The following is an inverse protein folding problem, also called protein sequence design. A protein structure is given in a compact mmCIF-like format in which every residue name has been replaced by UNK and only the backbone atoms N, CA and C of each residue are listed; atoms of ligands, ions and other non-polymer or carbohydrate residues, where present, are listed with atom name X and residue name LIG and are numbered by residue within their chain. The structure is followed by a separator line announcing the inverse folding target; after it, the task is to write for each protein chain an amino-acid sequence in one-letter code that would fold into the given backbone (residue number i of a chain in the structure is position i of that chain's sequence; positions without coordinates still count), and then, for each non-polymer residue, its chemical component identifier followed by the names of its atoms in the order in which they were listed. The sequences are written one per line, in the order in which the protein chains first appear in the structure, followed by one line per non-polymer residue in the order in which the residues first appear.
data_IF_149400335001
#
_entry.id   IF_149400335001
#
_cell.length_a   1.000
_cell.length_b   1.000
_cell.length_c   1.000
_cell.angle_alpha   90.00
_cell.angle_beta   90.00
_cell.angle_gamma   90.00
#
_symmetry.space_group_name_H-M   'P 1'
#
loop_
_entity.id
_entity.type
_entity.pdbx_description
1 polymer ?
#
# COMPACT_ATOMS: atom_id res chain seq x y z
N UNK A 1 -21.06 19.22 9.81
CA UNK A 1 -19.77 18.43 10.64
C UNK A 1 -19.86 16.45 10.47
N UNK A 2 -19.40 15.99 10.00
CA UNK A 2 -18.98 14.61 10.28
C UNK A 2 -18.30 14.34 11.08
N UNK A 3 -19.05 13.52 12.25
CA UNK A 3 -18.08 13.47 13.71
C UNK A 3 -18.53 11.95 13.98
N UNK A 4 -17.51 10.94 14.68
CA UNK A 4 -17.49 10.01 15.03
C UNK A 4 -16.83 10.06 16.06
N UNK A 5 -17.50 9.41 16.95
CA UNK A 5 -16.98 9.26 18.77
C UNK A 5 -16.67 8.01 19.16
N UNK A 6 -15.60 7.71 19.91
CA UNK A 6 -15.44 6.19 20.53
C UNK A 6 -15.30 4.97 18.92
N UNK A 7 -15.60 5.62 18.34
CA UNK A 7 -15.98 4.30 16.89
C UNK A 7 -15.15 2.84 17.19
N UNK A 8 -15.89 2.07 17.00
CA UNK A 8 -15.28 0.47 17.57
C UNK A 8 -16.20 -0.30 16.07
N UNK A 9 -15.02 -0.70 15.36
CA UNK A 9 -15.76 -2.06 13.91
C UNK A 9 -14.99 -3.49 14.59
N UNK A 10 -15.92 -4.39 14.91
CA UNK A 10 -15.36 -5.81 15.28
C UNK A 10 -15.83 -6.51 13.62
N UNK A 11 -15.46 -7.74 13.01
CA UNK A 11 -15.28 -8.23 12.13
C UNK A 11 -15.43 -9.80 12.88
N UNK A 12 -15.53 -10.84 12.11
CA UNK A 12 -15.44 -12.27 12.45
C UNK A 12 -13.94 -12.55 12.61
N UNK A 13 -13.16 -12.00 12.27
CA UNK A 13 -11.77 -12.21 12.38
C UNK A 13 -10.97 -11.16 13.23
N UNK A 14 -11.66 -10.73 13.97
CA UNK A 14 -11.38 -9.52 15.35
C UNK A 14 -11.76 -8.15 14.84
N UNK A 15 -11.00 -7.52 16.14
CA UNK A 15 -11.12 -5.98 16.34
C UNK A 15 -10.53 -5.20 14.70
N UNK A 16 -11.04 -4.51 13.57
CA UNK A 16 -10.33 -3.76 13.24
C UNK A 16 -9.75 -2.20 13.75
N UNK A 17 -10.39 -1.96 14.72
CA UNK A 17 -9.99 -0.51 15.17
C UNK A 17 -11.06 -0.36 16.57
N UNK A 18 -10.33 0.85 17.19
CA UNK A 18 -11.11 0.48 18.67
C UNK A 18 -11.07 1.78 19.65
N UNK A 19 -12.26 2.81 19.69
CA UNK A 19 -11.76 4.03 20.45
C UNK A 19 -11.58 5.27 19.50
N UNK A 20 -11.91 4.99 18.11
CA UNK A 20 -11.51 6.13 17.65
C UNK A 20 -12.40 7.26 17.38
N UNK A 21 -11.69 8.38 17.52
CA UNK A 21 -12.59 10.06 17.39
C UNK A 21 -11.43 10.79 16.24
N UNK A 22 -12.80 10.86 15.41
CA UNK A 22 -12.54 11.65 14.32
C UNK A 22 -13.53 12.91 14.04
N UNK A 23 -13.43 13.74 12.86
CA UNK A 23 -13.55 14.98 12.44
C UNK A 23 -13.69 15.41 11.12
N UNK A 24 -14.90 15.18 10.62
CA UNK A 24 -14.78 16.25 8.89
C UNK A 24 -15.59 17.10 9.16
N UNK A 25 -15.42 18.46 8.43
CA UNK A 25 -16.14 19.65 8.58
C UNK A 25 -15.72 19.44 6.85
N UNK A 26 -16.84 19.56 6.22
CA UNK A 26 -17.26 19.89 4.54
C UNK A 26 -16.85 21.43 4.52
N UNK A 27 -16.79 22.59 5.46
CA UNK A 27 -17.12 23.64 5.02
C UNK A 27 -15.24 24.30 5.43
N UNK A 28 -14.43 22.93 5.71
CA UNK A 28 -12.83 23.37 6.42
C UNK A 28 -11.60 22.81 4.85
N UNK A 29 -12.61 22.75 4.08
CA UNK A 29 -11.71 22.39 2.91
C UNK A 29 -10.59 21.76 2.90
N UNK A 30 -10.58 20.58 3.83
CA UNK A 30 -9.66 19.58 4.28
C UNK A 30 -9.21 18.63 2.80
N UNK A 31 -8.15 18.26 2.62
CA UNK A 31 -7.26 17.17 1.93
C UNK A 31 -7.16 16.23 2.85
N UNK A 32 -7.89 15.29 3.22
CA UNK A 32 -7.55 13.97 3.90
C UNK A 32 -7.26 12.46 3.36
N UNK A 33 -5.84 12.48 3.68
CA UNK A 33 -5.45 10.88 2.80
C UNK A 33 -5.57 10.29 4.34
N UNK A 34 -6.52 8.86 3.97
CA UNK A 34 -6.20 8.02 5.13
C UNK A 34 -5.28 6.88 4.59
N UNK A 35 -4.56 6.57 4.98
CA UNK A 35 -3.37 5.49 5.19
C UNK A 35 -3.12 4.51 6.26
N UNK A 36 -2.84 3.41 5.68
CA UNK A 36 -2.35 2.08 6.88
C UNK A 36 -2.44 0.86 6.31
N UNK A 37 -1.65 -0.19 6.99
CA UNK A 37 -1.73 -1.37 6.52
C UNK A 37 -2.91 -2.16 5.66
N UNK A 38 -2.59 -2.64 4.69
CA UNK A 38 -3.80 -3.56 4.03
C UNK A 38 -4.41 -4.67 4.91
N UNK A 39 -5.99 -4.21 4.97
CA UNK A 39 -6.78 -5.19 5.95
C UNK A 39 -7.29 -4.20 7.36
N UNK A 40 -6.58 -2.98 7.43
CA UNK A 40 -6.33 -2.53 8.65
C UNK A 40 -7.77 -1.48 9.43
N UNK A 41 -8.42 -1.85 7.97
CA UNK A 41 -9.93 -1.12 8.00
C UNK A 41 -10.27 0.27 7.44
N UNK A 42 -9.64 0.54 6.13
CA UNK A 42 -9.52 1.94 5.27
C UNK A 42 -11.08 1.98 5.10
N UNK A 43 -10.75 1.07 3.86
CA UNK A 43 -12.20 0.94 2.90
C UNK A 43 -13.66 0.94 4.15
N UNK A 44 -13.52 0.08 5.33
CA UNK A 44 -14.90 0.20 6.26
C UNK A 44 -15.03 1.38 7.00
N UNK A 45 -14.07 2.05 7.36
CA UNK A 45 -14.07 3.17 8.21
C UNK A 45 -14.85 4.40 6.92
N UNK A 46 -14.50 4.36 5.41
CA UNK A 46 -15.08 4.96 4.71
C UNK A 46 -16.51 4.70 4.35
N UNK A 47 -17.16 3.37 4.54
CA UNK A 47 -18.13 2.70 5.03
C UNK A 47 -19.13 3.03 6.15
N UNK A 48 -18.33 3.40 7.16
CA UNK A 48 -19.16 3.82 8.63
C UNK A 48 -19.45 5.15 8.63
N UNK A 49 -18.33 5.48 8.28
CA UNK A 49 -18.56 7.70 7.50
C UNK A 49 -19.14 7.66 6.92
N UNK A 50 -20.22 6.85 5.67
CA UNK A 50 -21.32 7.16 4.94
C UNK A 50 -22.34 6.88 5.63
N UNK A 51 -22.14 5.51 6.47
CA UNK A 51 -23.49 4.96 6.98
C UNK A 51 -24.00 3.63 6.79
N UNK A 52 -23.01 3.17 5.95
CA UNK A 52 -23.40 1.80 4.78
C UNK A 52 -23.41 0.89 6.15
N UNK A 53 -22.31 1.14 7.45
CA UNK A 53 -22.07 0.08 8.48
C UNK A 53 -22.85 0.91 9.65
N UNK A 54 -22.98 0.07 10.50
CA UNK A 54 -23.36 0.48 11.60
C UNK A 54 -22.13 0.00 12.64
N UNK A 55 -21.36 0.98 13.50
CA UNK A 55 -20.64 1.07 14.19
C UNK A 55 -20.85 -0.35 15.26
N UNK A 56 -19.10 -1.32 15.94
CA UNK A 56 -19.92 -2.28 17.07
C UNK A 56 -20.29 -1.24 17.95
N UNK A 57 -19.28 -0.15 18.45
CA UNK A 57 -19.37 0.60 19.70
C UNK A 57 -18.89 2.60 19.00
N UNK A 58 -19.98 2.95 19.84
CA UNK A 58 -19.55 4.40 19.31
C UNK A 58 -20.60 5.05 17.96
N UNK A 59 -20.48 5.85 17.70
CA UNK A 59 -21.24 6.67 17.31
C UNK A 59 -20.78 7.25 15.90
N UNK A 60 -21.62 7.41 15.10
CA UNK A 60 -20.99 8.05 13.75
C UNK A 60 -22.11 9.38 13.24
N UNK A 61 -22.25 10.61 13.75
CA UNK A 61 -23.01 12.00 13.43
C UNK A 61 -22.56 12.50 11.93
N UNK A 62 -24.01 12.71 11.36
CA UNK A 62 -23.17 13.74 9.87
C UNK A 62 -24.33 15.16 10.19
N UNK A 63 -23.87 15.41 10.83
CA UNK A 63 -25.03 16.79 11.10
C UNK A 63 -24.99 17.76 9.83
N UNK A 64 -25.71 17.86 9.40
CA UNK A 64 -26.14 18.86 7.75
C UNK A 64 -25.02 18.63 7.09
N UNK A 65 -24.20 17.77 6.91
CA UNK A 65 -23.70 17.05 5.53
C UNK A 65 -23.62 16.07 4.81
N UNK A 66 -23.20 16.57 3.65
CA UNK A 66 -24.37 15.36 2.20
C UNK A 66 -22.96 14.88 1.73
N UNK A 67 -22.63 13.84 2.09
CA UNK A 67 -21.74 12.73 2.17
C UNK A 67 -21.46 11.87 0.64
N UNK A 68 -20.67 11.95 0.02
CA UNK A 68 -20.66 11.29 -0.79
C UNK A 68 -19.29 10.04 -1.48
N UNK A 69 -19.83 9.31 -1.74
CA UNK A 69 -18.32 8.20 -1.54
C UNK A 69 -18.25 7.63 -3.48
N UNK A 70 -16.80 7.74 -4.20
CA UNK A 70 -16.66 6.67 -5.11
C UNK A 70 -15.76 6.19 -4.77
N UNK A 71 -16.59 4.44 -5.12
CA UNK A 71 -15.62 3.22 -4.47
C UNK A 71 -14.74 3.19 -5.67
N UNK A 72 -13.98 1.62 -4.72
CA UNK A 72 -12.72 1.21 -5.90
C UNK A 72 -13.11 1.00 -6.78
N UNK A 73 -14.30 -0.05 -6.90
CA UNK A 73 -14.98 -0.59 -8.25
C UNK A 73 -16.18 -0.15 -8.53
N UNK A 74 -15.84 0.72 -8.96
CA UNK A 74 -16.95 1.89 -10.22
C UNK A 74 -17.87 0.86 -11.33
N UNK A 75 -19.20 0.27 -10.57
CA UNK A 75 -20.16 -0.30 -11.08
C UNK A 75 -21.38 0.51 -11.68
N UNK A 76 -21.61 0.24 -12.57
CA UNK A 76 -23.06 0.63 -13.41
C UNK A 76 -23.52 -0.41 -13.28
N UNK A 77 -25.13 -0.35 -13.22
CA UNK A 77 -26.54 -0.87 -12.94
C UNK A 77 -26.39 -1.84 -14.25
N UNK A 78 -26.25 -0.79 -14.77
CA UNK A 78 -26.81 -1.61 -16.49
C UNK A 78 -25.77 -0.64 -17.54
N UNK A 79 -24.60 -1.18 -18.30
CA UNK A 79 -23.47 -0.68 -19.11
C UNK A 79 -24.16 -0.34 -20.25
N UNK A 80 -25.29 -1.07 -20.21
CA UNK A 80 -26.07 -0.58 -21.98
C UNK A 80 -26.66 0.66 -22.36
N UNK A 81 -26.81 1.22 -21.21
CA UNK A 81 -27.13 3.11 -20.74
C UNK A 81 -26.42 3.77 -21.30
N UNK A 82 -27.12 4.83 -21.72
CA UNK A 82 -26.13 5.87 -22.10
C UNK A 82 -26.23 6.78 -21.33
N UNK A 83 -24.59 7.33 -21.26
CA UNK A 83 -23.90 8.28 -19.97
C UNK A 83 -25.12 8.73 -19.47
N UNK A 84 -25.98 10.24 -20.43
CA UNK A 84 -27.15 10.56 -20.46
C UNK A 84 -28.18 10.16 -19.54
N UNK A 85 -28.92 9.37 -20.27
CA UNK A 85 -29.80 8.76 -19.97
C UNK A 85 -29.23 7.99 -17.85
N UNK A 86 -28.37 7.38 -18.03
CA UNK A 86 -28.08 7.09 -16.44
C UNK A 86 -27.76 8.34 -15.74
N UNK A 87 -27.15 8.73 -15.61
CA UNK A 87 -27.41 10.50 -14.90
C UNK A 87 -28.89 10.84 -14.99
N UNK A 88 -29.54 11.29 -15.85
CA UNK A 88 -31.02 11.72 -15.85
C UNK A 88 -31.75 10.66 -14.31
N UNK A 89 -31.90 9.77 -14.32
CA UNK A 89 -32.24 8.45 -13.36
C UNK A 89 -31.86 8.62 -12.00
N UNK A 90 -30.35 9.75 -11.88
CA UNK A 90 -30.05 10.19 -10.51
C UNK A 90 -30.70 11.13 -10.15
N UNK A 91 -31.29 12.00 -11.19
CA UNK A 91 -32.25 13.68 -10.76
C UNK A 91 -33.87 13.15 -10.05
N UNK A 92 -33.99 13.87 -9.13
CA UNK A 92 -35.59 13.46 -8.11
C UNK A 92 -36.15 13.98 -9.68
N UNK A 93 -36.01 14.87 -10.38
CA UNK A 93 -37.19 15.46 -11.39
C UNK A 93 -36.13 16.10 -12.77
N UNK A 94 -37.05 15.90 -14.11
CA UNK A 94 -36.24 15.82 -15.15
C UNK A 94 -35.71 17.32 -15.25
N UNK A 95 -36.95 18.09 -14.90
CA UNK A 95 -36.18 19.71 -14.90
C UNK A 95 -34.96 20.03 -14.40
N UNK A 96 -34.29 19.38 -13.77
CA UNK A 96 -33.27 19.30 -13.30
C UNK A 96 -32.15 18.69 -13.80
N UNK A 97 -32.28 18.74 -15.06
CA UNK A 97 -30.98 17.94 -16.58
C UNK A 97 -29.96 19.31 -16.28
N UNK A 98 -30.41 20.36 -16.15
CA UNK A 98 -29.29 21.40 -16.02
C UNK A 98 -27.90 21.10 -15.10
N UNK A 99 -28.33 20.36 -14.03
CA UNK A 99 -27.37 20.04 -13.30
C UNK A 99 -26.40 18.90 -13.94
N UNK A 100 -26.74 18.45 -14.92
CA UNK A 100 -25.97 17.08 -15.67
C UNK A 100 -24.87 17.87 -16.33
N UNK A 101 -25.33 18.91 -16.91
CA UNK A 101 -24.30 20.01 -17.55
C UNK A 101 -23.52 20.86 -16.59
N UNK A 102 -23.65 21.04 -15.52
CA UNK A 102 -22.39 21.76 -14.30
C UNK A 102 -21.72 20.29 -13.90
N UNK A 103 -22.16 19.29 -14.02
CA UNK A 103 -21.48 18.36 -13.19
C UNK A 103 -20.35 18.22 -14.55
N UNK A 104 -20.93 17.45 -15.70
CA UNK A 104 -19.68 17.69 -16.69
C UNK A 104 -19.07 18.59 -16.94
N UNK A 105 -18.97 19.78 -16.78
CA UNK A 105 -18.12 21.19 -16.86
C UNK A 105 -17.16 20.68 -15.73
N UNK A 106 -17.62 20.52 -14.63
CA UNK A 106 -16.96 20.58 -13.60
C UNK A 106 -16.04 18.92 -13.61
N UNK A 107 -16.43 18.10 -13.94
CA UNK A 107 -15.57 17.01 -14.48
C UNK A 107 -14.72 16.76 -15.75
N UNK A 108 -14.82 18.17 -16.71
CA UNK A 108 -14.16 18.09 -17.68
C UNK A 108 -14.64 17.03 -18.98
N UNK A 109 -16.23 16.45 -18.80
CA UNK A 109 -16.45 15.95 -19.69
C UNK A 109 -17.25 16.73 -20.96
N UNK A 110 -16.47 16.34 -22.12
CA UNK A 110 -17.77 16.76 -23.27
C UNK A 110 -18.98 16.24 -23.49
N UNK A 111 -20.27 17.15 -24.25
CA UNK A 111 -21.41 16.98 -23.98
C UNK A 111 -21.33 15.44 -24.97
N UNK A 112 -20.49 15.66 -25.95
CA UNK A 112 -20.80 14.45 -26.78
C UNK A 112 -20.96 12.94 -26.28
N UNK A 113 -20.44 13.02 -25.24
CA UNK A 113 -20.01 12.10 -24.14
C UNK A 113 -21.79 11.19 -24.11
N UNK A 114 -22.46 12.48 -23.33
CA UNK A 114 -24.07 11.93 -23.01
C UNK A 114 -25.01 10.68 -24.21
N UNK A 115 -24.27 11.14 -24.83
CA UNK A 115 -25.01 9.97 -26.29
C UNK A 115 -24.17 8.70 -25.97
N UNK A 116 -23.02 8.27 -25.53
CA UNK A 116 -22.22 6.70 -25.52
C UNK A 116 -22.60 6.30 -24.40
N UNK A 117 -22.54 4.59 -24.81
CA UNK A 117 -23.27 3.86 -23.56
C UNK A 117 -21.88 3.65 -22.58
N UNK A 118 -22.16 3.21 -21.43
CA UNK A 118 -21.68 2.63 -20.23
C UNK A 118 -20.53 1.96 -20.33
N UNK A 119 -20.36 1.33 -21.01
CA UNK A 119 -19.86 0.22 -21.92
C UNK A 119 -18.53 0.60 -22.90
N UNK A 120 -19.15 1.93 -23.41
CA UNK A 120 -17.75 1.99 -23.73
C UNK A 120 -16.70 3.12 -23.72
N UNK A 121 -17.37 3.51 -22.82
CA UNK A 121 -15.92 4.36 -21.66
C UNK A 121 -14.69 3.76 -21.14
N UNK A 122 -13.75 4.88 -21.77
CA UNK A 122 -12.73 4.33 -20.63
C UNK A 122 -12.56 4.45 -19.34
N UNK A 123 -11.25 3.74 -18.82
CA UNK A 123 -11.26 3.85 -17.43
C UNK A 123 -11.20 5.22 -16.48
N UNK A 124 -10.48 6.44 -16.94
CA UNK A 124 -10.34 7.36 -17.12
C UNK A 124 -11.97 8.24 -16.97
N UNK A 125 -12.54 8.30 -18.19
CA UNK A 125 -14.16 8.25 -18.45
C UNK A 125 -15.04 7.44 -17.31
N UNK A 126 -15.10 6.82 -17.44
CA UNK A 126 -15.24 6.00 -15.97
C UNK A 126 -15.73 6.33 -14.46
N UNK A 127 -14.51 6.87 -13.77
CA UNK A 127 -14.37 7.69 -13.03
C UNK A 127 -14.83 8.84 -12.81
N UNK A 128 -14.52 9.93 -14.06
CA UNK A 128 -15.01 11.08 -14.41
C UNK A 128 -16.51 10.96 -14.47
N UNK A 129 -17.29 10.12 -15.10
CA UNK A 129 -18.75 9.91 -14.85
C UNK A 129 -19.29 9.37 -13.36
N UNK A 130 -18.55 8.61 -12.64
CA UNK A 130 -19.11 8.26 -11.17
C UNK A 130 -18.88 9.67 -10.29
N UNK A 131 -17.87 10.19 -10.33
CA UNK A 131 -17.27 12.05 -9.91
C UNK A 131 -18.91 12.60 -10.42
N UNK A 132 -19.09 13.02 -11.56
CA UNK A 132 -20.73 13.60 -11.96
C UNK A 132 -21.67 13.23 -11.43
N UNK A 133 -21.97 11.86 -11.45
CA UNK A 133 -23.02 11.55 -10.17
C UNK A 133 -22.87 11.81 -9.30
N UNK A 134 -21.59 11.49 -8.20
CA UNK A 134 -21.44 11.94 -6.78
C UNK A 134 -22.17 13.62 -7.20
N UNK A 135 -21.67 14.44 -7.87
CA UNK A 135 -21.89 15.77 -7.71
C UNK A 135 -23.28 16.64 -8.00
N UNK A 136 -24.05 15.58 -8.21
CA UNK A 136 -25.57 15.72 -8.36
C UNK A 136 -26.09 16.09 -7.27
N UNK A 137 -25.47 15.16 -6.05
CA UNK A 137 -25.69 15.38 -5.08
C UNK A 137 -25.25 16.35 -4.03
N UNK A 138 -24.87 17.58 -4.22
CA UNK A 138 -23.90 18.21 -4.09
C UNK A 138 -23.25 18.29 -2.79
N UNK A 139 -22.75 17.50 -2.67
CA UNK A 139 -21.36 16.91 -1.25
C UNK A 139 -21.02 18.05 -1.04
N UNK A 140 -20.63 18.40 0.59
CA UNK A 140 -20.15 18.97 1.11
C UNK A 140 -18.81 18.23 1.40
N UNK A 141 -18.83 16.81 1.26
CA UNK A 141 -17.73 15.44 2.20
C UNK A 141 -18.12 15.11 0.89
N UNK A 142 -16.74 14.55 0.30
CA UNK A 142 -16.52 13.93 -0.72
C UNK A 142 -15.70 12.34 -0.24
N UNK A 143 -15.61 11.26 -0.23
CA UNK A 143 -15.18 10.54 0.10
C UNK A 143 -14.55 9.43 -1.12
N UNK A 144 -13.62 9.33 -1.14
CA UNK A 144 -12.64 8.61 -2.44
C UNK A 144 -12.24 7.02 -1.45
N UNK A 145 -12.63 6.02 -2.51
CA UNK A 145 -11.84 4.78 -1.67
C UNK A 145 -10.68 4.21 -3.14
N UNK A 146 -9.58 4.19 -2.88
CA UNK A 146 -8.59 4.04 -4.19
C UNK A 146 -8.82 4.97 -5.53
N UNK A 147 -8.79 5.96 -5.54
CA UNK A 147 -9.37 6.46 -7.03
C UNK A 147 -8.77 6.63 -8.27
N UNK A 148 -7.24 6.18 -7.50
CA UNK A 148 -5.95 6.26 -8.93
C UNK A 148 -6.04 4.68 -9.47
N UNK A 149 -6.41 4.25 -8.91
CA UNK A 149 -6.08 2.55 -9.34
C UNK A 149 -7.04 2.62 -11.24
N UNK A 150 -6.16 1.74 -11.92
CA UNK A 150 -6.63 1.77 -13.51
C UNK A 150 -6.51 3.12 -14.08
N UNK A 151 -5.77 4.50 -13.52
CA UNK A 151 -6.37 5.66 -14.33
C UNK A 151 -4.62 5.61 -15.14
N UNK A 152 -4.86 6.29 -16.18
CA UNK A 152 -3.66 6.85 -16.73
C UNK A 152 -3.30 7.99 -16.06
N UNK A 153 -2.43 8.30 -16.54
CA UNK A 153 -1.19 9.50 -15.80
C UNK A 153 -1.95 10.47 -16.42
N UNK A 154 -2.49 10.84 -17.33
CA UNK A 154 -3.75 12.10 -17.56
C UNK A 154 -4.76 12.49 -16.80
N UNK A 155 -5.80 11.09 -16.59
CA UNK A 155 -6.54 10.94 -15.47
C UNK A 155 -6.07 11.33 -13.99
N UNK A 156 -5.01 10.98 -13.78
CA UNK A 156 -4.77 11.24 -12.37
C UNK A 156 -4.50 12.94 -12.28
N UNK A 157 -3.66 12.96 -13.41
CA UNK A 157 -3.41 14.80 -13.15
C UNK A 157 -4.57 15.67 -13.15
N UNK A 158 -5.40 15.46 -13.96
CA UNK A 158 -6.84 15.76 -13.91
C UNK A 158 -7.36 15.50 -12.43
N UNK A 159 -7.68 14.36 -11.90
CA UNK A 159 -8.14 13.97 -10.53
C UNK A 159 -7.47 14.70 -9.43
N UNK A 160 -6.15 15.12 -9.56
CA UNK A 160 -5.46 15.74 -8.76
C UNK A 160 -6.19 17.11 -8.81
N UNK A 161 -6.31 17.46 -9.78
CA UNK A 161 -6.70 19.05 -10.38
C UNK A 161 -7.72 19.27 -9.60
N UNK A 162 -8.75 18.78 -10.19
CA UNK A 162 -10.33 18.14 -9.27
C UNK A 162 -10.48 18.57 -7.87
N UNK A 163 -9.85 17.30 -7.42
CA UNK A 163 -9.70 17.60 -5.93
C UNK A 163 -9.10 18.56 -5.18
N UNK A 164 -8.24 19.55 -5.85
CA UNK A 164 -7.56 20.56 -5.34
C UNK A 164 -8.74 21.77 -5.30
N UNK A 165 -9.38 21.75 -6.17
CA UNK A 165 -10.24 23.10 -6.20
C UNK A 165 -12.03 22.78 -5.92
N UNK A 166 -11.93 21.48 -5.69
CA UNK A 166 -13.35 21.00 -5.18
C UNK A 166 -13.95 21.93 -3.70
N UNK A 167 -14.83 22.57 -3.45
CA UNK A 167 -15.00 23.73 -2.88
C UNK A 167 -15.32 23.25 -1.13
N UNK A 168 -15.71 21.52 -1.47
CA UNK A 168 -16.09 20.67 0.04
C UNK A 168 -14.06 20.51 0.64
N UNK A 169 -14.58 19.18 1.81
CA UNK A 169 -13.71 18.38 2.67
C UNK A 169 -13.97 17.13 1.71
N UNK A 170 -12.29 16.56 1.24
CA UNK A 170 -12.03 15.53 0.71
C UNK A 170 -11.51 14.36 1.33
N UNK A 171 -12.08 13.37 1.47
CA UNK A 171 -11.34 12.40 2.61
C UNK A 171 -10.76 11.24 1.28
N UNK A 172 -9.62 10.65 1.46
CA UNK A 172 -9.77 9.34 0.15
C UNK A 172 -8.41 8.93 1.20
N UNK A 173 -8.73 7.19 0.31
CA UNK A 173 -7.94 6.34 0.41
C UNK A 173 -6.70 6.23 -0.24
N UNK A 174 -5.68 5.91 -0.46
CA UNK A 174 -4.97 5.56 -1.48
C UNK A 174 -3.11 5.27 -1.26
N UNK A 175 -2.87 4.52 -2.48
CA UNK A 175 -1.63 3.87 -1.76
C UNK A 175 -0.45 4.79 -2.81
N UNK A 176 -0.98 6.16 -4.04
CA UNK A 176 -0.42 6.25 -4.69
C UNK A 176 0.56 7.65 -3.88
N UNK A 177 1.72 7.59 -3.43
CA UNK A 177 2.45 8.32 -2.56
C UNK A 177 2.48 9.91 -3.27
N UNK A 178 2.79 9.96 -4.86
CA UNK A 178 2.35 10.70 -5.67
C UNK A 178 1.52 11.83 -5.46
N UNK A 179 0.38 11.20 -5.80
CA UNK A 179 -1.38 11.22 -5.58
C UNK A 179 -1.40 11.79 -4.49
N UNK A 180 -0.70 11.48 -2.78
CA UNK A 180 -1.32 12.00 -1.46
C UNK A 180 -0.49 12.92 -1.60
N UNK A 181 0.76 13.25 -1.55
CA UNK A 181 1.73 14.38 -1.63
C UNK A 181 1.56 15.06 -2.75
N UNK A 182 0.87 14.84 -3.30
CA UNK A 182 0.16 16.20 -4.52
C UNK A 182 -1.23 16.56 -4.03
N UNK A 183 -2.22 16.20 -3.13
CA UNK A 183 -3.54 16.29 -2.59
C UNK A 183 -3.69 16.88 -1.16
N UNK A 184 -2.92 15.87 -0.27
CA UNK A 184 -3.33 15.43 1.16
C UNK A 184 -2.68 16.84 1.73
N UNK A 185 -3.49 17.92 2.49
CA UNK A 185 -2.66 18.49 3.67
C UNK A 185 -2.81 18.41 4.81
N UNK A 186 -4.25 17.11 5.44
CA UNK A 186 -3.58 16.36 6.61
C UNK A 186 -3.55 14.62 5.96
N UNK A 187 -3.15 13.41 7.05
CA UNK A 187 -2.56 13.07 6.84
C UNK A 187 -3.42 11.85 8.24
N UNK A 188 -4.65 11.19 8.00
CA UNK A 188 -4.86 9.72 9.02
C UNK A 188 -4.22 8.49 8.86
N UNK A 189 -3.32 8.04 9.34
CA UNK A 189 -2.71 6.56 9.68
C UNK A 189 -3.65 5.69 10.87
N UNK A 190 -4.16 4.62 10.22
CA UNK A 190 -4.87 3.62 11.23
C UNK A 190 -3.96 3.17 11.49
N UNK A 191 -2.88 3.58 12.72
CA UNK A 191 -1.71 2.35 13.10
C UNK A 191 -2.14 0.76 13.49
N UNK A 192 -0.47 0.25 13.66
CA UNK A 192 -0.30 -1.29 13.79
C UNK A 192 -1.81 -1.52 15.32
N UNK A 193 -1.10 -0.16 16.16
CA UNK A 193 -1.92 -0.15 17.29
C UNK A 193 -3.67 -0.06 17.47
N UNK A 194 -4.23 0.39 16.56
CA UNK A 194 -5.55 -0.05 15.71
C UNK A 194 -6.35 1.46 16.22
N UNK A 195 -5.94 2.40 16.54
CA UNK A 195 -5.54 4.08 16.80
C UNK A 195 -5.30 4.47 15.49
N UNK A 196 -6.60 5.97 15.31
CA UNK A 196 -6.02 7.04 14.56
C UNK A 196 -5.08 8.05 14.62
N UNK A 197 -4.08 8.37 13.94
CA UNK A 197 -3.20 9.28 14.36
C UNK A 197 -3.71 10.02 12.87
N UNK A 198 -3.19 11.00 13.96
CA UNK A 198 -3.22 12.74 12.48
C UNK A 198 -2.40 13.44 12.44
N UNK A 199 -1.82 13.33 10.77
CA UNK A 199 -0.76 14.65 11.03
C UNK A 199 -0.76 15.59 9.88
N UNK A 200 -0.41 16.80 9.89
CA UNK A 200 -0.47 17.82 9.21
C UNK A 200 0.45 17.61 8.23
N UNK A 201 0.11 18.15 6.86
CA UNK A 201 1.27 18.83 6.26
C UNK A 201 1.23 17.48 4.67
N UNK A 202 2.22 17.82 4.12
CA UNK A 202 2.41 16.28 3.03
C UNK A 202 2.61 15.12 3.30
N UNK A 203 2.63 14.40 2.64
CA UNK A 203 3.00 12.83 2.67
C UNK A 203 4.82 12.66 3.38
N UNK A 204 5.93 13.54 2.78
CA UNK A 204 7.03 13.71 2.98
C UNK A 204 7.06 14.17 4.98
N UNK A 205 6.55 15.63 4.65
CA UNK A 205 6.28 16.09 6.59
C UNK A 205 5.26 14.64 7.14
N UNK A 206 4.40 14.44 6.50
CA UNK A 206 4.18 12.73 7.50
C UNK A 206 5.17 11.62 8.10
N UNK A 207 6.09 11.28 6.88
CA UNK A 207 6.99 10.50 7.33
C UNK A 207 8.25 10.73 8.29
N UNK A 208 8.38 12.17 8.41
CA UNK A 208 9.32 12.63 9.35
C UNK A 208 8.61 12.90 11.26
N UNK A 209 7.60 13.12 10.97
CA UNK A 209 6.36 13.55 12.10
C UNK A 209 6.14 12.15 12.97
N UNK A 210 5.80 11.02 12.17
CA UNK A 210 5.97 9.94 12.16
C UNK A 210 7.59 8.90 12.71
N UNK A 211 7.93 9.07 11.61
CA UNK A 211 9.37 9.04 12.49
C UNK A 211 9.88 9.52 14.11
N UNK A 212 9.52 10.75 13.70
CA UNK A 212 10.09 11.59 15.14
C UNK A 212 8.85 10.83 16.82
N UNK A 213 7.53 10.76 16.08
CA UNK A 213 6.86 10.29 17.22
C UNK A 213 7.04 8.86 17.73
N UNK A 214 7.49 8.23 16.69
CA UNK A 214 7.92 6.53 17.14
C UNK A 214 9.29 6.46 17.87
N UNK A 215 9.93 7.22 17.60
CA UNK A 215 11.38 7.80 18.49
C UNK A 215 11.34 8.09 19.86
N UNK A 216 9.66 9.10 19.90
CA UNK A 216 9.86 9.85 20.98
C UNK A 216 9.61 8.73 22.50
N UNK A 217 8.05 7.96 21.25
CA UNK A 217 7.22 6.73 22.61
C UNK A 217 8.66 5.23 22.68
N UNK A 218 9.52 5.46 21.87
CA UNK A 218 10.19 4.00 22.20
C UNK A 218 11.56 4.97 22.98
N UNK A 219 11.86 5.83 23.38
CA UNK A 219 12.66 7.06 24.26
C UNK A 219 11.86 6.48 25.68
N UNK A 220 10.42 6.89 25.69
CA UNK A 220 9.82 6.91 26.91
C UNK A 220 9.49 5.66 27.72
N UNK A 221 9.27 4.65 26.38
CA UNK A 221 9.76 3.60 26.79
C UNK A 221 10.82 2.63 27.66
N UNK A 222 11.56 2.72 26.80
CA UNK A 222 13.09 2.29 27.81
C UNK A 222 13.04 3.35 28.75
N UNK A 223 12.78 4.93 29.10
CA UNK A 223 13.29 5.51 30.16
C UNK A 223 11.97 4.30 31.94
N UNK A 224 10.60 4.73 31.24
CA UNK A 224 9.90 3.83 32.24
C UNK A 224 10.76 2.10 32.89
N UNK A 225 10.91 1.53 31.44
CA UNK A 225 11.71 0.17 31.93
C UNK A 225 12.45 0.39 32.47
N UNK A 226 13.66 1.56 33.00
CA UNK A 226 14.28 1.27 33.29
C UNK A 226 14.11 1.54 35.04
N UNK A 227 13.20 2.86 34.96
CA UNK A 227 12.40 3.00 36.60
C UNK A 227 11.81 2.16 37.03
N UNK A 228 11.66 0.96 36.10
CA UNK A 228 10.97 -0.23 36.93
C UNK A 228 11.97 -0.93 37.25
N UNK A 229 12.72 -1.41 36.24
CA UNK A 229 14.19 -2.20 36.81
C UNK A 229 14.42 -1.80 37.74
N UNK A 230 15.10 -0.66 38.13
CA UNK A 230 15.58 0.42 39.24
C UNK A 230 14.95 -0.13 40.26
N UNK A 231 13.46 -0.14 41.00
CA UNK A 231 12.48 -0.15 41.52
C UNK A 231 12.65 -1.36 41.39
N UNK A 232 12.76 -2.77 41.33
CA UNK A 232 12.34 -3.87 41.07
C UNK A 232 14.00 -4.67 41.64
N UNK A 233 15.17 -4.16 41.26
CA UNK A 233 16.06 -4.13 41.80
C UNK A 233 16.73 -3.59 43.08
N UNK A 234 16.05 -2.47 43.43
CA UNK A 234 16.23 -2.26 45.14
C UNK A 234 15.46 -3.03 45.39
N UNK A 235 14.02 -3.27 45.49
CA UNK A 235 12.73 -4.12 46.52
C UNK A 235 13.81 -5.33 46.49
N UNK A 236 14.30 -5.90 45.81
CA UNK A 236 14.65 -7.43 45.69
C UNK A 236 15.92 -7.46 46.35
N UNK A 237 16.87 -6.24 46.77
CA UNK A 237 17.86 -6.14 47.78
C UNK A 237 17.67 -5.88 49.31
N UNK A 238 16.24 -5.01 49.02
CA UNK A 238 16.12 -3.91 50.23
C UNK A 238 14.47 -4.70 50.88
N UNK A 239 13.77 -5.70 50.74
CA UNK A 239 12.92 -6.08 50.92
C UNK A 239 12.60 -6.82 51.97
N UNK A 240 13.94 -7.99 52.48
CA UNK A 240 14.10 -8.52 53.24
C UNK A 240 15.01 -8.13 54.60
N UNK A 241 15.83 -6.66 54.15
CA UNK A 241 16.99 -6.63 54.97
C UNK A 241 16.57 -6.18 56.11
N UNK A 242 16.71 -6.37 57.66
CA UNK A 242 16.75 -6.25 58.85
C UNK A 242 15.86 -4.80 59.11
N UNK A 243 16.88 -3.72 58.35
CA UNK A 243 16.28 -2.45 58.46
C UNK A 243 15.63 -1.53 57.92
N UNK A 244 14.59 -2.29 56.96
CA UNK A 244 13.27 -2.13 55.85
C UNK A 244 12.64 -3.26 56.04
N UNK A 245 12.50 -4.15 56.34
CA UNK A 245 11.75 -5.16 56.26
C UNK A 245 10.42 -5.10 56.70
N UNK A 246 9.40 -4.26 57.82
CA UNK A 246 8.91 -3.50 58.42
C UNK A 246 8.83 -1.94 57.96
N UNK A 247 9.23 -1.63 57.25
CA UNK A 247 9.14 -0.05 56.82
C UNK A 247 8.20 0.20 56.12
N UNK A 248 7.68 1.85 56.38
CA UNK A 248 6.86 2.31 55.25
C UNK A 248 7.36 2.37 53.98
N UNK A 249 8.87 2.43 54.19
CA UNK A 249 9.70 2.58 52.64
C UNK A 249 9.53 1.30 51.93
N UNK A 250 9.57 0.44 52.21
CA UNK A 250 9.89 -0.87 51.19
C UNK A 250 7.72 -0.75 50.62
N UNK A 251 6.84 -0.60 51.95
CA UNK A 251 5.24 -0.56 51.48
C UNK A 251 5.08 0.23 50.25
N UNK A 252 5.38 1.69 50.35
CA UNK A 252 5.24 2.54 49.45
C UNK A 252 6.05 2.40 48.26
N UNK A 253 7.28 1.93 48.13
CA UNK A 253 7.89 1.20 46.58
C UNK A 253 7.61 0.35 46.02
N UNK A 254 6.91 -0.76 47.29
CA UNK A 254 6.13 -1.64 46.07
C UNK A 254 4.97 -1.22 45.69
N UNK A 255 3.89 0.15 46.41
CA UNK A 255 2.72 0.46 45.58
C UNK A 255 3.41 1.58 44.42
N UNK A 256 4.36 2.36 44.58
CA UNK A 256 4.70 2.46 43.50
C UNK A 256 4.94 2.14 42.44
N UNK A 257 5.85 1.00 42.18
CA UNK A 257 6.33 0.01 41.65
C UNK A 257 5.01 -0.49 40.97
N UNK A 258 3.60 -1.12 41.36
CA UNK A 258 2.68 -1.36 40.86
C UNK A 258 1.81 -0.39 40.16
N UNK A 259 1.89 1.22 40.35
CA UNK A 259 1.91 2.37 39.70
C UNK A 259 2.57 2.50 38.09
N UNK A 260 3.78 2.66 38.73
CA UNK A 260 4.57 2.37 37.43
C UNK A 260 4.22 1.31 36.36
N UNK A 261 4.52 0.00 36.71
CA UNK A 261 4.20 -1.03 35.62
C UNK A 261 2.43 -0.74 34.80
N UNK A 262 1.30 -0.51 35.72
CA UNK A 262 0.19 0.24 35.22
C UNK A 262 0.27 1.51 34.50
N UNK A 263 1.17 2.37 34.60
CA UNK A 263 1.49 3.79 33.64
C UNK A 263 2.30 3.55 32.78
N UNK A 264 3.44 2.16 32.99
CA UNK A 264 4.42 2.37 31.59
C UNK A 264 3.53 2.19 30.29
N UNK A 265 4.10 3.31 29.74
CA UNK A 265 3.55 2.69 27.87
C UNK A 265 3.98 1.86 27.29
N UNK A 266 3.22 1.00 26.32
CA UNK A 266 3.08 -0.21 25.90
C UNK A 266 4.83 0.12 25.07
N UNK A 267 5.34 -1.04 24.91
CA UNK A 267 6.03 -1.28 23.84
C UNK A 267 6.23 -0.70 22.73
N UNK A 268 6.65 0.13 21.99
CA UNK A 268 5.68 1.12 20.62
C UNK A 268 5.67 -0.54 19.57
N UNK A 269 5.04 -0.67 18.90
CA UNK A 269 5.10 -1.67 17.43
C UNK A 269 6.29 -1.53 17.15
N UNK A 270 6.90 -1.79 16.77
CA UNK A 270 8.50 -1.91 16.14
C UNK A 270 7.91 -1.63 14.77
N UNK A 271 8.76 -0.66 13.71
CA UNK A 271 8.08 -0.08 13.08
C UNK A 271 8.64 -1.64 11.65
N UNK A 272 7.72 -2.06 11.51
CA UNK A 272 8.54 -3.23 10.97
C UNK A 272 8.98 -3.23 9.30
N UNK A 273 10.56 -3.16 10.00
CA UNK A 273 11.43 -2.97 9.25
C UNK A 273 12.13 -4.39 8.94
N UNK A 274 11.91 -5.09 7.59
CA UNK A 274 12.36 -6.12 7.05
C UNK A 274 14.02 -6.23 7.41
N UNK A 275 14.52 -7.08 8.22
CA UNK A 275 15.72 -6.82 8.62
C UNK A 275 16.58 -7.50 8.30
N UNK A 276 16.73 -7.35 6.64
CA UNK A 276 17.53 -7.64 5.85
C UNK A 276 19.14 -7.60 6.02
N UNK A 277 19.86 -7.94 6.76
CA UNK A 277 21.26 -7.71 7.08
C UNK A 277 22.55 -7.99 5.73
N UNK A 278 21.92 -8.75 4.46
CA UNK A 278 23.06 -8.99 3.50
C UNK A 278 22.71 -8.28 1.96
N UNK A 279 23.70 -7.46 2.08
CA UNK A 279 23.81 -6.92 0.86
C UNK A 279 23.94 -8.00 -0.38
N UNK A 280 23.19 -8.48 -0.66
CA UNK A 280 23.62 -9.29 -2.31
C UNK A 280 24.40 -8.43 -3.17
N UNK A 281 25.47 -9.07 -3.77
CA UNK A 281 26.48 -8.81 -3.87
C UNK A 281 26.68 -10.12 -5.27
N UNK A 282 26.59 -9.45 -6.57
CA UNK A 282 27.46 -10.27 -7.91
C UNK A 282 28.72 -10.64 -8.47
N UNK A 283 28.59 -11.33 -8.81
CA UNK A 283 30.09 -11.35 -9.34
C UNK A 283 30.23 -10.24 -10.88
N UNK A 284 31.60 -9.51 -10.54
CA UNK A 284 31.65 -8.56 -11.73
C UNK A 284 31.38 -9.37 -13.70
N UNK A 285 31.11 -8.49 -14.61
CA UNK A 285 31.29 -8.44 -15.70
C UNK A 285 30.05 -9.05 -16.11
N UNK A 286 29.43 -9.13 -17.40
CA UNK A 286 28.32 -9.31 -18.17
C UNK A 286 27.69 -9.93 -17.59
N UNK A 287 26.28 -10.26 -17.06
CA UNK A 287 25.14 -11.06 -16.52
C UNK A 287 24.39 -11.79 -17.71
N UNK A 288 24.36 -11.11 -18.73
CA UNK A 288 22.93 -11.67 -19.57
C UNK A 288 23.19 -10.51 -20.89
N UNK A 289 23.42 -10.99 -21.88
CA UNK A 289 23.01 -10.29 -23.14
C UNK A 289 22.31 -10.93 -24.33
N UNK A 290 21.25 -10.49 -24.74
CA UNK A 290 19.75 -10.15 -25.49
C UNK A 290 20.47 -9.22 -27.13
N UNK A 291 20.20 -10.29 -28.29
CA UNK A 291 20.32 -9.96 -29.10
C UNK A 291 19.14 -9.99 -29.90
N UNK A 292 17.47 -9.74 -29.60
CA UNK A 292 16.37 -9.45 -30.10
C UNK A 292 16.45 -9.33 -32.03
N UNK A 293 16.08 -10.04 -32.82
CA UNK A 293 15.85 -9.15 -33.74
C UNK A 293 14.48 -9.16 -33.75
N UNK A 294 13.38 -10.20 -33.81
CA UNK A 294 11.73 -10.10 -33.71
C UNK A 294 11.02 -10.90 -32.82
N UNK A 295 9.82 -10.59 -31.97
CA UNK A 295 8.83 -11.10 -31.17
C UNK A 295 7.38 -11.12 -31.59
N UNK A 296 6.62 -12.49 -32.38
CA UNK A 296 5.31 -12.54 -32.35
C UNK A 296 5.07 -13.22 -31.62
N UNK A 297 3.23 -13.06 -31.52
CA UNK A 297 2.08 -13.60 -31.39
C UNK A 297 1.22 -13.87 -32.25
N UNK A 298 1.12 -15.04 -33.40
CA UNK A 298 0.43 -15.15 -34.41
C UNK A 298 0.97 -14.21 -35.79
N UNK A 299 0.05 -13.25 -35.95
CA UNK A 299 0.73 -12.15 -37.27
C UNK A 299 0.87 -11.03 -36.65
N UNK A 300 1.06 -10.93 -35.19
CA UNK A 300 1.33 -9.15 -34.20
C UNK A 300 2.78 -9.48 -33.85
N UNK A 301 3.87 -8.70 -34.56
CA UNK A 301 4.92 -8.32 -33.95
C UNK A 301 5.07 -7.45 -32.62
N UNK A 302 5.01 -8.10 -31.95
CA UNK A 302 5.21 -7.40 -30.19
C UNK A 302 6.64 -6.88 -29.72
N UNK A 303 7.63 -7.26 -30.11
CA UNK A 303 9.01 -6.93 -30.14
C UNK A 303 10.05 -6.92 -31.46
N UNK A 304 10.43 -5.60 -31.73
CA UNK A 304 11.84 -5.52 -32.53
C UNK A 304 12.61 -4.67 -32.57
N UNK A 305 13.65 -5.40 -32.44
CA UNK A 305 15.45 -4.98 -32.55
C UNK A 305 15.57 -4.46 -31.60
N UNK A 306 15.48 -5.67 -30.09
CA UNK A 306 15.92 -5.11 -28.92
C UNK A 306 17.10 -5.54 -28.65
N UNK A 307 17.89 -5.14 -28.38
CA UNK A 307 19.67 -4.99 -27.59
C UNK A 307 19.73 -4.75 -26.44
N UNK A 308 20.17 -5.66 -25.63
CA UNK A 308 20.23 -5.59 -23.97
C UNK A 308 21.49 -6.13 -23.91
N UNK A 309 22.74 -5.58 -22.97
CA UNK A 309 23.37 -5.94 -22.15
C UNK A 309 23.30 -5.58 -20.77
N UNK A 310 23.48 -6.63 -19.99
CA UNK A 310 23.27 -6.55 -18.50
C UNK A 310 24.75 -6.56 -17.86
N UNK A 311 24.99 -6.00 -17.36
CA UNK A 311 25.95 -6.01 -16.25
C UNK A 311 25.96 -5.89 -15.04
N UNK A 312 26.67 -6.24 -13.97
CA UNK A 312 26.92 -6.63 -12.53
C UNK A 312 26.79 -4.80 -12.06
N UNK A 313 25.45 -5.21 -11.18
CA UNK A 313 25.17 -3.37 -10.72
C UNK A 313 24.48 -2.59 -11.68
N UNK A 314 24.15 -3.25 -12.72
CA UNK A 314 23.05 -2.70 -14.23
C UNK A 314 21.54 -2.34 -13.08
N UNK A 315 21.09 -1.09 -12.74
CA UNK A 315 19.51 -1.14 -12.91
C UNK A 315 18.74 -0.72 -13.94
N UNK A 316 17.91 -1.39 -14.69
CA UNK A 316 17.34 -1.59 -15.74
C UNK A 316 16.04 -0.90 -15.53
N UNK A 317 15.72 0.24 -15.83
CA UNK A 317 14.09 0.31 -16.07
C UNK A 317 13.45 0.08 -17.57
N UNK A 318 12.35 -0.54 -17.76
CA UNK A 318 12.09 -1.03 -18.69
C UNK A 318 10.14 0.02 -19.11
N UNK A 319 10.48 0.97 -19.91
CA UNK A 319 9.28 1.98 -19.93
C UNK A 319 8.59 1.61 -21.58
N UNK A 320 7.23 1.94 -21.53
CA UNK A 320 6.41 1.51 -22.72
C UNK A 320 4.94 1.50 -22.39
N UNK A 321 4.17 1.76 -23.51
CA UNK A 321 2.65 1.58 -23.67
C UNK A 321 2.29 0.34 -22.39
N UNK A 322 1.13 0.26 -21.95
CA UNK A 322 0.58 -1.22 -21.99
C UNK A 322 0.45 -1.99 -23.51
N UNK A 323 0.85 -3.21 -23.13
CA UNK A 323 0.61 -3.63 -24.47
C UNK A 323 2.13 -3.93 -25.35
N UNK A 324 2.87 -3.20 -24.93
CA UNK A 324 4.16 -2.90 -25.54
C UNK A 324 4.81 -4.15 -25.51
N UNK A 325 4.62 -4.89 -25.23
CA UNK A 325 5.50 -6.18 -24.79
C UNK A 325 6.45 -6.37 -23.72
N UNK A 326 6.69 -5.31 -22.77
CA UNK A 326 7.72 -5.28 -21.44
C UNK A 326 7.47 -6.75 -20.94
N UNK A 327 6.27 -6.97 -20.14
CA UNK A 327 6.32 -8.67 -19.47
C UNK A 327 6.83 -10.06 -20.46
N UNK A 328 6.35 -9.64 -21.96
CA UNK A 328 7.27 -10.88 -22.66
C UNK A 328 8.71 -10.37 -22.40
N UNK A 329 9.15 -9.53 -22.39
CA UNK A 329 10.69 -8.89 -22.36
C UNK A 329 10.95 -9.86 -21.33
N UNK A 330 10.54 -9.88 -20.59
CA UNK A 330 11.39 -10.22 -18.86
C UNK A 330 10.84 -12.04 -19.12
N UNK A 331 9.77 -12.29 -19.53
CA UNK A 331 9.80 -13.77 -20.04
C UNK A 331 10.76 -14.44 -20.87
N UNK A 332 11.37 -13.16 -21.65
CA UNK A 332 12.71 -14.22 -22.93
C UNK A 332 14.31 -13.94 -21.91
N UNK A 333 14.08 -12.90 -20.88
CA UNK A 333 15.27 -12.46 -20.42
C UNK A 333 15.39 -13.68 -19.04
N UNK A 334 14.16 -13.87 -18.46
CA UNK A 334 14.17 -14.99 -17.30
C UNK A 334 14.62 -16.36 -18.25
N UNK A 335 14.81 -16.74 -19.13
CA UNK A 335 14.67 -18.08 -20.24
C UNK A 335 13.42 -18.98 -19.98
N UNK A 336 12.43 -18.23 -19.66
CA UNK A 336 11.03 -18.70 -19.86
C UNK A 336 10.33 -18.71 -20.84
N UNK A 337 10.32 -17.88 -22.04
CA UNK A 337 10.12 -17.86 -23.46
C UNK A 337 11.26 -18.03 -23.99
N UNK A 338 11.38 -19.09 -25.11
CA UNK A 338 12.26 -19.11 -25.68
C UNK A 338 11.99 -18.66 -27.07
N UNK A 339 10.64 -18.58 -27.70
CA UNK A 339 9.70 -18.70 -28.68
C UNK A 339 10.21 -17.15 -29.55
N UNK A 340 11.36 -16.61 -29.60
CA UNK A 340 11.88 -15.37 -30.67
C UNK A 340 12.93 -15.42 -31.57
N UNK A 341 13.01 -14.83 -32.55
CA UNK A 341 14.19 -14.76 -33.56
C UNK A 341 15.09 -13.63 -32.59
N UNK A 342 16.47 -14.46 -32.50
CA UNK A 342 17.70 -13.86 -32.06
C UNK A 342 18.62 -14.87 -31.14
N UNK A 343 18.95 -14.05 -30.39
CA UNK A 343 20.54 -14.77 -29.03
C UNK A 343 20.53 -14.47 -27.93
N UNK A 344 19.86 -14.84 -26.75
CA UNK A 344 20.10 -14.76 -25.07
C UNK A 344 21.11 -15.96 -24.82
N UNK A 345 22.47 -14.82 -24.39
CA UNK A 345 23.61 -15.50 -24.09
C UNK A 345 23.47 -14.90 -22.25
N UNK A 346 23.35 -16.00 -21.38
CA UNK A 346 23.41 -15.44 -19.78
C UNK A 346 24.76 -16.56 -19.70
N UNK A 347 25.19 -15.72 -18.28
CA UNK A 347 26.31 -16.15 -17.51
C UNK A 347 26.24 -17.39 -17.52
N UNK A 348 27.74 -18.20 -17.39
CA UNK A 348 27.29 -19.64 -16.75
C UNK A 348 27.07 -19.48 -15.26
N UNK A 349 26.31 -20.53 -14.64
CA UNK A 349 25.29 -20.61 -13.45
C UNK A 349 25.08 -19.64 -12.59
N UNK A 350 24.27 -18.46 -13.66
CA UNK A 350 23.77 -17.26 -12.99
C UNK A 350 22.63 -17.65 -12.46
N UNK A 351 21.62 -16.89 -11.44
CA UNK A 351 20.50 -17.33 -10.76
C UNK A 351 20.17 -16.27 -10.88
N UNK A 352 18.35 -16.29 -11.63
CA UNK A 352 18.12 -15.31 -12.20
C UNK A 352 16.45 -15.68 -10.91
N UNK A 353 16.45 -14.45 -10.35
CA UNK A 353 15.01 -14.18 -9.57
C UNK A 353 13.91 -13.19 -10.23
N UNK A 354 12.90 -13.84 -10.35
CA UNK A 354 11.59 -13.00 -11.25
C UNK A 354 10.82 -12.79 -10.14
N UNK A 355 9.81 -11.81 -9.90
CA UNK A 355 9.04 -11.66 -9.49
C UNK A 355 7.90 -10.89 -10.64
N UNK A 356 6.52 -11.92 -10.99
CA UNK A 356 5.92 -11.48 -12.49
C UNK A 356 4.55 -10.56 -11.63
N UNK A 357 3.87 -10.40 -12.64
CA UNK A 357 2.40 -9.53 -12.46
C UNK A 357 1.88 -10.14 -11.46
N UNK A 358 1.08 -11.91 -11.95
CA UNK A 358 0.89 -12.80 -10.89
C UNK A 358 1.82 -13.47 -9.90
N UNK A 359 1.01 -13.95 -8.63
CA UNK A 359 1.56 -15.04 -7.78
C UNK A 359 1.88 -16.01 -8.27
N UNK A 360 2.79 -17.01 -8.45
CA UNK A 360 3.07 -18.08 -8.68
C UNK A 360 3.17 -19.36 -7.82
N UNK A 361 2.43 -18.85 -6.03
CA UNK A 361 2.38 -19.60 -5.06
C UNK A 361 1.34 -20.82 -5.39
N UNK A 362 1.26 -21.68 -4.62
CA UNK A 362 0.97 -22.97 -4.60
C UNK A 362 -0.28 -22.82 -3.49
N UNK A 363 -1.60 -22.36 -3.50
CA UNK A 363 -2.50 -21.96 -2.78
C UNK A 363 -3.11 -22.88 -1.85
N UNK A 364 -2.90 -23.92 -2.26
CA UNK A 364 -2.95 -25.27 -1.13
C UNK A 364 -2.01 -25.47 -0.30
N UNK A 365 -0.65 -25.33 -0.46
CA UNK A 365 0.06 -25.32 0.54
C UNK A 365 0.34 -24.44 1.32
N UNK A 366 0.90 -24.96 2.72
CA UNK A 366 1.09 -23.49 4.17
C UNK A 366 2.31 -22.53 3.43
N UNK A 367 2.37 -21.53 4.39
CA UNK A 367 3.65 -20.70 3.52
C UNK A 367 5.19 -21.22 4.04
N UNK A 368 4.99 -21.82 5.00
CA UNK A 368 6.46 -22.91 5.10
C UNK A 368 6.61 -23.81 4.67
N UNK A 369 5.48 -24.98 3.72
CA UNK A 369 6.09 -25.82 3.13
C UNK A 369 6.31 -24.93 1.50
N UNK A 370 5.59 -24.21 1.21
CA UNK A 370 6.17 -23.24 -0.05
C UNK A 370 7.08 -22.63 0.23
N UNK A 371 7.74 -22.25 1.30
CA UNK A 371 8.86 -20.90 1.69
C UNK A 371 10.09 -22.81 1.48
N UNK A 372 9.97 -23.79 2.06
CA UNK A 372 11.06 -24.83 2.05
C UNK A 372 11.59 -25.28 0.52
N UNK A 373 10.15 -25.46 -0.03
CA UNK A 373 10.07 -26.23 -1.39
C UNK A 373 10.38 -25.17 -2.13
N UNK A 374 10.82 -24.35 -2.34
CA UNK A 374 11.23 -23.01 -2.91
C UNK A 374 12.88 -22.22 -2.51
N UNK A 375 13.04 -23.25 -1.00
CA UNK A 375 14.26 -22.40 -0.52
C UNK A 375 14.94 -23.88 -0.83
N UNK A 376 16.61 -23.72 -0.51
CA UNK A 376 16.76 -25.00 0.31
C UNK A 376 17.29 -24.91 1.36
N UNK A 377 16.76 -24.07 2.15
CA UNK A 377 16.02 -23.74 3.81
C UNK A 377 15.96 -24.91 4.67
N UNK A 378 16.27 -25.40 5.52
CA UNK A 378 15.34 -26.42 6.44
C UNK A 378 14.56 -25.85 6.83
N UNK A 379 13.39 -27.03 7.23
CA UNK A 379 12.08 -26.38 7.89
C UNK A 379 12.16 -25.72 9.42
N UNK A 380 13.03 -26.53 9.91
CA UNK A 380 13.75 -25.90 11.14
C UNK A 380 14.01 -24.01 11.48
N UNK A 381 14.72 -24.05 10.33
CA UNK A 381 15.69 -22.48 10.18
C UNK A 381 14.10 -21.89 9.47
N UNK A 382 13.20 -22.50 8.60
CA UNK A 382 12.38 -21.36 7.75
C UNK A 382 11.66 -20.58 8.68
N UNK A 383 10.88 -20.85 10.02
CA UNK A 383 10.49 -19.89 10.32
C UNK A 383 11.18 -18.33 10.98
N UNK A 384 12.56 -18.92 11.60
CA UNK A 384 13.10 -18.09 11.79
C UNK A 384 14.22 -17.19 10.13
N UNK A 385 13.77 -17.31 9.31
CA UNK A 385 14.03 -16.54 7.83
C UNK A 385 13.09 -15.71 8.11
N UNK A 386 11.09 -16.45 7.86
CA UNK A 386 10.66 -15.65 7.66
C UNK A 386 10.16 -15.07 8.44
N UNK A 387 10.41 -14.58 10.09
CA UNK A 387 10.51 -13.73 10.64
C UNK A 387 10.89 -12.48 10.43
N UNK A 388 12.20 -12.86 9.43
CA UNK A 388 13.25 -11.65 9.43
C UNK A 388 12.49 -10.87 7.96
N UNK A 389 11.40 -11.38 7.75
CA UNK A 389 10.36 -11.05 6.49
C UNK A 389 9.64 -10.37 6.99
N UNK A 390 9.07 -10.29 8.37
CA UNK A 390 8.03 -9.55 9.15
C UNK A 390 6.44 -10.67 8.49
N UNK A 391 7.01 -11.70 8.07
CA UNK A 391 6.13 -12.54 8.46
C UNK A 391 5.33 -13.14 9.86
N UNK A 392 4.33 -12.79 10.35
CA UNK A 392 3.45 -13.34 11.64
C UNK A 392 3.60 -14.47 11.78
N UNK A 393 4.24 -14.90 12.86
CA UNK A 393 4.51 -16.37 13.21
C UNK A 393 2.91 -17.14 13.39
N UNK A 394 1.70 -16.83 13.40
CA UNK A 394 0.39 -17.06 13.08
C UNK A 394 0.04 -17.74 12.21
N UNK A 395 0.68 -16.84 10.87
CA UNK A 395 0.49 -17.10 9.42
C UNK A 395 1.48 -18.06 8.83
N UNK A 396 2.51 -18.71 9.62
CA UNK A 396 3.69 -19.55 9.02
C UNK A 396 2.73 -21.04 8.69
N UNK A 397 1.90 -21.49 9.25
CA UNK A 397 1.00 -22.51 9.05
C UNK A 397 0.19 -22.20 8.35
N UNK A 398 -0.45 -21.14 8.06
CA UNK A 398 -1.50 -21.08 7.31
C UNK A 398 -1.48 -21.57 5.54
N UNK A 399 -2.61 -21.72 5.00
CA UNK A 399 -2.40 -21.97 3.92
C UNK A 399 -2.52 -20.69 2.77
N UNK A 400 -1.97 -20.60 1.63
CA UNK A 400 -1.35 -19.52 0.96
C UNK A 400 -2.85 -18.93 0.47
N UNK A 401 -4.20 -19.66 0.32
CA UNK A 401 -5.03 -18.75 0.05
C UNK A 401 -5.44 -18.26 0.64
N UNK A 402 -5.21 -17.91 2.39
CA UNK A 402 -5.95 -17.40 3.19
C UNK A 402 -4.78 -16.00 3.97
N UNK A 403 -4.30 -15.90 2.84
CA UNK A 403 -3.24 -14.85 3.09
C UNK A 403 -3.59 -13.94 1.49
N UNK A 404 -3.47 -12.47 2.60
CA UNK A 404 -3.87 -11.26 2.09
C UNK A 404 -3.17 -11.15 0.68
N UNK A 405 -2.97 -10.57 -0.28
CA UNK A 405 -2.16 -10.40 -1.99
C UNK A 405 -1.34 -9.86 -1.77
N UNK A 406 -0.80 -8.63 -0.58
CA UNK A 406 0.05 -7.89 -0.16
C UNK A 406 0.61 -9.27 0.99
N UNK A 407 0.77 -9.86 1.93
CA UNK A 407 1.32 -11.10 2.63
C UNK A 407 1.70 -12.66 0.95
N UNK A 408 1.75 -12.77 0.59
CA UNK A 408 1.75 -13.79 -0.81
C UNK A 408 2.88 -13.15 -1.51
N UNK A 409 2.87 -11.76 -2.01
CA UNK A 409 3.95 -10.99 -2.27
C UNK A 409 5.57 -10.91 -1.31
N UNK A 410 5.02 -10.90 0.07
CA UNK A 410 5.65 -10.87 0.84
C UNK A 410 6.21 -12.29 1.28
N UNK A 411 5.77 -12.96 1.27
CA UNK A 411 6.01 -14.65 0.49
C UNK A 411 6.83 -14.90 -0.60
N UNK A 412 6.51 -14.41 -1.68
CA UNK A 412 7.73 -14.63 -2.87
C UNK A 412 9.06 -13.17 -2.78
N UNK A 413 9.20 -12.88 -2.00
CA UNK A 413 10.16 -11.47 -1.67
C UNK A 413 10.89 -12.48 -0.90
N UNK A 414 10.26 -12.83 -0.32
CA UNK A 414 11.15 -13.86 0.77
C UNK A 414 11.79 -15.07 0.48
N UNK A 415 11.14 -15.90 -0.72
CA UNK A 415 11.67 -16.92 -1.25
C UNK A 415 12.89 -16.32 -2.26
N UNK A 416 12.30 -15.08 -3.17
CA UNK A 416 13.45 -14.75 -4.11
C UNK A 416 14.64 -14.66 -3.11
N UNK A 417 14.88 -13.57 -2.76
CA UNK A 417 15.80 -13.09 -1.54
C UNK A 417 16.91 -14.33 -1.14
N UNK A 418 15.99 -15.37 -0.03
CA UNK A 418 16.67 -16.19 0.37
C UNK A 418 17.33 -16.80 -0.37
N UNK A 419 16.95 -17.04 -2.38
CA UNK A 419 18.02 -17.79 -2.46
C UNK A 419 18.65 -16.95 -3.44
N UNK A 420 19.57 -15.87 -3.07
CA UNK A 420 20.57 -15.12 -3.61
C UNK A 420 20.59 -14.65 -5.14
N UNK A 421 19.57 -14.06 -5.80
CA UNK A 421 20.05 -14.19 -7.23
C UNK A 421 20.72 -13.39 -7.50
N UNK A 422 21.34 -13.16 -9.01
CA UNK A 422 22.40 -12.60 -9.56
C UNK A 422 21.46 -11.85 -10.49
N UNK A 423 20.63 -11.73 -10.50
CA UNK A 423 19.48 -10.83 -11.46
C UNK A 423 18.11 -10.92 -11.30
N UNK A 424 17.74 -9.43 -10.92
CA UNK A 424 16.75 -9.47 -10.24
C UNK A 424 15.96 -9.03 -11.35
N UNK A 425 14.37 -9.76 -11.49
CA UNK A 425 13.60 -9.25 -12.84
C UNK A 425 11.88 -8.89 -12.00
N UNK A 426 11.77 -7.76 -12.12
CA UNK A 426 10.67 -7.26 -11.29
C UNK A 426 9.38 -6.11 -12.45
N UNK A 427 8.22 -7.13 -12.54
CA UNK A 427 7.40 -6.89 -13.39
C UNK A 427 6.15 -6.38 -12.09
N UNK A 428 5.99 -4.97 -12.22
CA UNK A 428 5.24 -4.16 -11.27
C UNK A 428 5.25 -4.71 -9.95
N UNK A 429 6.62 -4.45 -9.26
CA UNK A 429 6.71 -5.33 -7.86
C UNK A 429 5.47 -4.88 -6.74
N UNK A 430 5.03 -2.79 -7.05
CA UNK A 430 4.34 -2.47 -6.12
C UNK A 430 3.66 -2.21 -5.87
N UNK A 431 2.68 -3.21 -7.18
CA UNK A 431 1.27 -3.59 -7.38
C UNK A 431 0.61 -4.14 -6.30
N UNK A 432 -0.52 -3.89 -5.35
CA UNK A 432 -1.54 -4.18 -4.31
C UNK A 432 -0.32 -4.27 -2.95
N UNK A 433 0.92 -4.07 -3.03
CA UNK A 433 1.69 -3.44 -1.76
C UNK A 433 0.64 -2.03 -1.15
N UNK A 434 0.69 -2.33 0.31
CA UNK A 434 0.48 -0.96 1.01
C UNK A 434 1.93 -0.39 1.37
N UNK A 435 1.23 0.84 1.07
CA UNK A 435 2.71 2.14 1.28
C UNK A 435 3.90 1.59 2.15
N UNK A 436 3.58 1.02 2.96
CA UNK A 436 4.79 0.56 4.24
C UNK A 436 5.88 -0.53 3.52
N UNK A 437 4.94 -1.48 2.93
CA UNK A 437 5.56 -2.40 2.28
C UNK A 437 6.49 -2.24 0.78
N UNK A 438 5.55 -1.04 0.88
CA UNK A 438 6.82 -0.50 -0.81
C UNK A 438 7.57 0.36 -0.36
N UNK A 439 8.17 0.76 0.73
CA UNK A 439 8.90 1.70 1.54
C UNK A 439 10.12 0.73 2.00
N UNK A 440 9.61 -0.17 2.88
CA UNK A 440 10.28 -1.76 2.87
C UNK A 440 11.32 -2.04 1.97
N UNK A 441 10.23 -2.10 0.39
CA UNK A 441 11.03 -2.74 -1.14
C UNK A 441 11.81 -2.25 -1.14
N UNK A 442 12.02 -0.72 -1.46
CA UNK A 442 12.58 0.18 -1.88
C UNK A 442 13.86 0.16 -0.83
N UNK A 443 13.85 0.20 0.07
CA UNK A 443 14.86 0.62 1.14
C UNK A 443 16.41 -0.94 0.86
N UNK A 444 15.42 -1.98 0.78
CA UNK A 444 15.66 -3.06 0.45
C UNK A 444 16.13 -3.40 -0.78
N UNK A 445 15.84 -2.78 -1.85
CA UNK A 445 16.32 -2.81 -3.26
C UNK A 445 17.45 -1.86 -3.43
N UNK A 446 16.97 -0.65 -2.79
CA UNK A 446 18.19 0.29 -2.85
C UNK A 446 19.36 0.05 -2.41
N UNK A 447 19.87 -1.09 -1.14
CA UNK A 447 20.74 -1.48 -1.19
C UNK A 447 21.52 -2.78 -1.35
N UNK A 448 20.57 -3.53 -2.67
CA UNK A 448 21.40 -4.30 -3.21
C UNK A 448 22.08 -3.89 -4.08
N UNK A 449 23.62 -4.71 -4.32
CA UNK A 449 24.64 -4.66 -5.10
C UNK A 449 24.62 -5.44 -6.57
N UNK A 450 23.23 -6.04 -6.73
CA UNK A 450 22.78 -6.63 -7.81
C UNK A 450 22.38 -6.04 -9.25
N UNK A 451 22.19 -6.89 -10.11
CA UNK A 451 21.72 -6.57 -12.23
C UNK A 451 20.23 -6.28 -11.19
N UNK A 452 19.71 -5.26 -11.76
CA UNK A 452 17.89 -5.55 -11.73
C UNK A 452 17.79 -5.12 -13.16
N UNK A 453 16.69 -5.41 -13.26
CA UNK A 453 15.55 -4.87 -14.50
C UNK A 453 13.98 -5.04 -14.41
N UNK A 454 13.45 -3.76 -14.19
CA UNK A 454 12.16 -3.27 -13.76
C UNK A 454 11.98 -2.91 -14.84
N UNK A 455 10.02 -3.45 -14.53
CA UNK A 455 8.81 -2.61 -14.70
C UNK A 455 8.33 -1.75 -13.97
N UNK A 456 7.86 -0.58 -13.90
CA UNK A 456 7.01 -0.10 -13.30
C UNK A 456 6.71 1.58 -13.57
N UNK A 457 4.99 1.54 -13.21
CA UNK A 457 4.74 2.69 -13.21
C UNK A 457 4.84 3.55 -11.97
N UNK A 458 5.15 3.21 -10.85
CA UNK A 458 5.17 4.48 -9.52
C UNK A 458 7.10 5.31 -9.95
N UNK A 459 6.81 6.54 -10.08
CA UNK A 459 7.97 7.15 -10.47
C UNK A 459 8.48 7.87 -8.84
N UNK A 460 7.56 7.72 -7.77
CA UNK A 460 8.56 7.47 -6.66
C UNK A 460 9.05 6.47 -6.16
N UNK A 461 8.78 5.10 -6.50
CA UNK A 461 9.78 3.60 -6.17
C UNK A 461 10.66 3.88 -7.25
N UNK A 462 10.50 4.41 -8.58
CA UNK A 462 11.59 4.26 -9.56
C UNK A 462 12.89 5.08 -8.87
N UNK A 463 12.34 5.86 -8.70
CA UNK A 463 13.68 7.56 -8.13
C UNK A 463 14.40 6.92 -7.34
N UNK A 464 13.71 5.76 -6.53
CA UNK A 464 14.21 5.77 -4.81
C UNK A 464 15.27 4.31 -5.46
N UNK A 465 14.91 3.84 -6.14
CA UNK A 465 15.91 2.27 -6.60
C UNK A 465 17.20 2.84 -7.23
N UNK A 466 17.23 4.16 -7.80
CA UNK A 466 18.87 4.47 -8.62
C UNK A 466 18.91 3.94 -9.77
N UNK A 467 17.84 4.15 -10.57
CA UNK A 467 18.02 3.57 -11.95
C UNK A 467 19.47 4.13 -12.98
N UNK A 468 19.84 3.33 -12.74
CA UNK A 468 21.41 3.24 -14.13
C UNK A 468 21.28 3.61 -15.46
N UNK A 469 19.94 2.61 -16.04
CA UNK A 469 19.81 3.11 -17.75
C UNK A 469 18.35 2.60 -18.29
N UNK A 470 17.90 2.79 -18.83
CA UNK A 470 16.39 3.23 -19.25
C UNK A 470 15.79 2.42 -20.71
N UNK A 471 15.56 1.72 -20.88
CA UNK A 471 14.78 0.79 -22.32
C UNK A 471 13.47 1.30 -22.32
N UNK A 472 13.01 1.63 -23.63
CA UNK A 472 12.18 2.31 -24.36
C UNK A 472 11.30 1.20 -25.47
N UNK A 473 10.73 0.68 -25.18
CA UNK A 473 9.72 0.07 -26.34
C UNK A 473 8.50 0.63 -26.83
#
# INVERSE_FOLDING_TARGET
MLVAKNLAYETSSGHLFEGLDLSLDGAAKKRVAIVGKNGCGKSTLLKLMLGELEPSEGTVSRSQEVVACLRQDIQFPDETVTVGGYLLSKLEEEWMSYQIDIAFEQVNLGPELLEQTLKSLSGGQRVRVAIAELLLQEPTILLLDEPTNHLDVASVEWLIGFIQEFRGTVAFVSHDRAFINAVANQIWEISAEQNLEVYTGTYEQFLVQRYERYQKRLQDHEFSQREVTELEEWLAENANHPKYKFTATVAQKKKALERMEKKAPPAPVPDPRVKMKSVLTGQAGTVLNLKLNSKTFGDTEILKNVHLKIEQGDRILIEGRNGSGKSTLLNILSGADKAFDGQLTLRNGIKIGMVGQFSKLDPEKTVLEEFGNNTRIEYSSGRSVLANFLFPAEFVDSKIKSLSYGQQRRLEFAILLTNKPDLLLLDEPTNHLDIFLREDLERFLGDQEIAMVLISHDKYFVSKIGITKKLSL
#
